data_IF_792241199299
#
_entry.id   IF_792241199299
#
_cell.length_a   1.000
_cell.length_b   1.000
_cell.length_c   1.000
_cell.angle_alpha   90.00
_cell.angle_beta   90.00
_cell.angle_gamma   90.00
#
_symmetry.space_group_name_H-M   'P 1'
#
loop_
_entity.id
_entity.type
_entity.pdbx_description
1 polymer ?
#
# COMPACT_ATOMS: atom_id res chain seq x y z
N UNK A 1 22.93 -0.20 3.73
CA UNK A 1 21.98 0.34 3.91
C UNK A 1 21.02 -0.95 3.08
N UNK A 2 20.24 -1.21 3.85
CA UNK A 2 19.40 -2.23 3.59
C UNK A 2 17.75 -1.62 2.34
N UNK A 3 18.26 -1.76 1.19
CA UNK A 3 17.38 -0.94 0.37
C UNK A 3 15.94 -2.15 0.34
N UNK A 4 14.98 -1.67 1.48
CA UNK A 4 14.00 -2.30 1.56
C UNK A 4 12.58 -1.87 0.10
N UNK A 5 12.15 -3.42 -0.58
CA UNK A 5 11.54 -2.77 -1.38
C UNK A 5 10.20 -3.71 -0.93
N UNK A 6 9.01 -2.85 -1.46
CA UNK A 6 7.56 -3.53 -1.43
C UNK A 6 7.11 -3.84 0.57
N UNK A 7 7.48 -1.87 0.63
CA UNK A 7 6.93 -2.22 2.34
C UNK A 7 6.20 -0.59 2.13
N UNK A 8 5.25 -0.36 2.98
CA UNK A 8 5.15 0.45 3.73
C UNK A 8 4.62 0.91 5.42
N UNK A 9 5.15 1.71 5.90
CA UNK A 9 6.11 2.36 7.22
C UNK A 9 4.71 3.33 7.70
N UNK A 10 3.81 3.21 8.65
CA UNK A 10 2.85 3.88 9.04
C UNK A 10 3.13 4.62 10.08
N UNK A 11 3.65 5.62 10.25
CA UNK A 11 3.87 6.25 12.35
C UNK A 11 3.36 7.56 12.25
N UNK A 12 3.81 7.98 13.27
CA UNK A 12 3.01 9.72 13.88
C UNK A 12 3.49 10.36 12.92
N UNK A 13 4.75 10.49 12.08
CA UNK A 13 4.78 11.31 11.26
C UNK A 13 4.39 11.54 9.76
N UNK A 14 3.48 10.13 9.44
CA UNK A 14 2.98 9.65 8.74
C UNK A 14 3.28 8.40 7.75
N UNK A 15 2.51 8.47 6.24
CA UNK A 15 3.05 7.22 5.85
C UNK A 15 4.02 7.61 4.37
N UNK A 16 4.98 6.23 4.32
CA UNK A 16 5.99 6.56 3.52
C UNK A 16 6.31 4.39 3.18
N UNK A 17 7.02 4.63 1.82
CA UNK A 17 7.19 3.36 1.65
C UNK A 17 7.75 3.19 0.19
N UNK A 18 7.48 1.80 -0.31
CA UNK A 18 8.00 1.50 -1.93
C UNK A 18 7.07 0.37 -1.96
N UNK A 19 6.60 0.55 -3.41
CA UNK A 19 5.83 -0.44 -4.17
C UNK A 19 7.04 -0.83 -5.85
N UNK A 20 6.95 -1.99 -5.82
CA UNK A 20 7.85 -2.17 -6.81
C UNK A 20 7.66 -3.51 -7.72
N UNK A 21 7.72 -3.73 -8.41
CA UNK A 21 7.03 -4.95 -9.50
C UNK A 21 8.55 -4.70 -10.81
N UNK A 22 8.18 -5.71 -11.59
CA UNK A 22 9.45 -5.90 -12.96
C UNK A 22 8.50 -4.39 -13.84
N UNK A 23 7.67 -3.92 -13.87
CA UNK A 23 6.79 -3.00 -14.58
C UNK A 23 7.07 -1.92 -14.10
N UNK A 24 7.60 -0.86 -12.84
CA UNK A 24 7.37 -0.27 -12.31
C UNK A 24 8.45 -0.18 -10.65
N UNK A 25 8.95 0.31 -10.13
CA UNK A 25 10.05 0.97 -8.75
C UNK A 25 9.32 2.52 -8.39
N UNK A 26 8.47 2.79 -7.33
CA UNK A 26 7.95 3.73 -6.75
C UNK A 26 8.06 4.01 -5.17
N UNK A 27 8.36 4.80 -5.48
CA UNK A 27 8.66 6.04 -3.52
C UNK A 27 6.90 6.39 -3.41
N UNK A 28 6.55 5.85 -2.45
CA UNK A 28 5.23 6.26 -2.37
C UNK A 28 4.87 7.22 -0.32
N UNK A 29 4.30 8.32 -0.43
CA UNK A 29 4.19 8.85 0.38
C UNK A 29 2.41 8.92 0.55
N UNK A 30 1.87 9.09 1.81
CA UNK A 30 0.78 9.07 2.27
C UNK A 30 0.06 10.39 3.10
N UNK A 31 -0.73 10.41 2.98
CA UNK A 31 -1.48 11.81 3.57
C UNK A 31 -3.06 11.03 4.54
N UNK A 32 -3.27 11.37 5.93
CA UNK A 32 -4.35 10.77 6.80
C UNK A 32 -5.77 11.53 6.09
N UNK A 33 -6.79 10.55 6.02
CA UNK A 33 -8.07 11.14 5.27
C UNK A 33 -9.10 11.48 6.61
N UNK A 34 -9.02 12.71 7.28
CA UNK A 34 -10.38 12.91 7.96
C UNK A 34 -11.46 12.65 7.45
N UNK A 35 -12.08 11.82 7.95
CA UNK A 35 -14.07 11.14 7.13
C UNK A 35 -14.14 10.87 8.56
N UNK A 36 -15.85 10.99 8.56
CA UNK A 36 -16.26 9.91 9.58
C UNK A 36 -17.29 9.03 8.96
N UNK A 37 -17.19 8.59 7.78
CA UNK A 37 -17.13 7.82 6.87
C UNK A 37 -16.57 6.49 6.67
N UNK A 38 -16.91 5.40 7.62
CA UNK A 38 -16.25 4.01 7.80
C UNK A 38 -15.20 3.41 6.35
N UNK A 39 -16.42 3.65 5.63
CA UNK A 39 -15.49 2.87 4.06
C UNK A 39 -14.69 4.09 3.54
N UNK A 40 -14.52 5.13 4.03
CA UNK A 40 -13.44 6.22 3.65
C UNK A 40 -12.19 5.18 3.57
N UNK A 41 -11.38 5.81 2.54
CA UNK A 41 -9.83 5.65 3.00
C UNK A 41 -9.79 6.17 4.07
N UNK A 42 -8.20 5.28 4.72
CA UNK A 42 -7.72 5.71 6.08
C UNK A 42 -6.21 6.97 5.07
N UNK A 43 -5.79 6.36 4.34
CA UNK A 43 -4.47 7.45 3.59
C UNK A 43 -4.85 7.89 2.00
N UNK A 44 -4.92 8.53 1.28
CA UNK A 44 -4.65 9.19 0.78
C UNK A 44 -3.07 8.54 -0.25
N UNK A 45 -2.96 8.44 -1.49
CA UNK A 45 -0.83 7.70 -1.68
C UNK A 45 -1.02 8.76 -2.67
N UNK A 46 0.33 8.71 -2.34
CA UNK A 46 0.76 9.65 -3.82
C UNK A 46 2.20 9.50 -3.69
N UNK A 47 2.74 9.57 -5.21
CA UNK A 47 4.25 9.55 -5.66
C UNK A 47 4.74 10.57 -6.63
N UNK A 48 6.49 10.83 -7.30
CA UNK A 48 6.02 11.56 -7.94
C UNK A 48 6.31 11.26 -9.79
N UNK A 49 5.73 12.06 -10.30
CA UNK A 49 5.57 11.60 -11.70
C UNK A 49 7.40 11.95 -12.51
N UNK A 50 7.83 11.90 -14.01
CA UNK A 50 8.85 11.66 -14.18
C UNK A 50 9.45 13.45 -14.21
N UNK A 51 8.80 13.99 -13.94
CA UNK A 51 8.73 15.64 -14.01
C UNK A 51 8.99 16.16 -12.79
N UNK A 52 8.97 15.31 -11.53
CA UNK A 52 9.25 15.63 -10.13
C UNK A 52 7.62 16.16 -9.30
N UNK A 53 6.63 15.91 -10.02
CA UNK A 53 5.41 16.46 -9.83
C UNK A 53 4.56 15.71 -8.84
N UNK A 54 4.08 16.09 -7.58
CA UNK A 54 3.18 15.10 -7.14
C UNK A 54 2.14 14.71 -7.31
N UNK A 55 1.88 13.41 -7.58
CA UNK A 55 0.19 13.09 -8.11
C UNK A 55 0.38 11.91 -7.01
N UNK A 56 -1.71 11.82 -6.73
CA UNK A 56 -2.15 11.23 -6.23
C UNK A 56 -2.65 9.34 -7.16
N UNK A 57 -2.27 8.91 -6.75
CA UNK A 57 -2.31 7.53 -7.32
C UNK A 57 -3.11 6.11 -6.56
N UNK A 58 -3.79 6.66 -5.27
CA UNK A 58 -4.66 5.64 -4.99
C UNK A 58 -4.98 5.73 -3.75
N UNK A 59 -4.76 4.95 -2.73
CA UNK A 59 -5.59 4.88 -1.39
C UNK A 59 -5.27 3.81 -0.76
N UNK A 60 -5.16 3.98 0.75
CA UNK A 60 -5.23 2.87 1.76
C UNK A 60 -6.10 2.65 2.53
N UNK A 61 -7.41 1.68 2.68
CA UNK A 61 -8.46 1.49 3.57
C UNK A 61 -8.37 0.14 4.55
N UNK A 62 -8.42 0.50 5.57
CA UNK A 62 -8.74 -0.50 6.90
C UNK A 62 -10.19 -1.36 6.54
N UNK A 63 -10.02 -2.49 6.99
CA UNK A 63 -11.21 -3.61 6.01
C UNK A 63 -11.27 -4.71 7.32
N UNK A 64 -11.71 -4.95 7.65
CA UNK A 64 -12.04 -6.61 7.97
C UNK A 64 -12.58 -7.78 7.37
N UNK A 65 -11.36 -8.94 7.98
CA UNK A 65 -10.96 -9.85 7.11
C UNK A 65 -12.71 -11.01 7.64
N UNK A 66 -12.88 -11.81 7.58
CA UNK A 66 -13.72 -13.10 7.67
C UNK A 66 -13.88 -13.36 9.18
N UNK A 67 -13.14 -13.25 10.29
CA UNK A 67 -12.61 -13.27 11.32
C UNK A 67 -13.49 -12.26 11.94
N UNK A 68 -13.23 -10.87 11.55
CA UNK A 68 -13.67 -9.16 12.26
C UNK A 68 -11.92 -9.05 12.24
N UNK A 69 -11.23 -8.99 12.02
CA UNK A 69 -9.87 -8.77 12.18
C UNK A 69 -9.59 -7.44 10.91
N UNK A 70 -9.26 -6.39 11.79
CA UNK A 70 -8.35 -5.73 11.06
C UNK A 70 -7.50 -5.70 10.11
N UNK A 71 -7.36 -5.62 8.76
CA UNK A 71 -6.59 -5.23 8.27
C UNK A 71 -6.63 -4.23 6.89
N UNK A 72 -5.27 -3.73 6.40
CA UNK A 72 -5.18 -2.44 5.47
C UNK A 72 -4.95 -3.12 3.58
N UNK A 73 -5.96 -2.71 2.69
CA UNK A 73 -5.82 -3.03 1.76
C UNK A 73 -5.29 -1.86 1.04
N UNK A 74 -4.43 -1.92 0.03
CA UNK A 74 -4.16 -0.53 -0.80
C UNK A 74 -4.50 -1.15 -2.05
N UNK A 75 -5.13 0.23 -2.98
CA UNK A 75 -5.08 0.38 -4.78
C UNK A 75 -4.37 1.37 -5.20
N UNK A 76 -3.63 0.94 -5.64
CA UNK A 76 -3.07 2.41 -7.10
C UNK A 76 -3.69 2.14 -8.74
N UNK A 77 -3.46 3.60 -8.92
CA UNK A 77 -3.20 3.33 -10.66
C UNK A 77 -1.84 3.54 -10.75
N UNK A 78 -1.35 2.62 -12.04
CA UNK A 78 0.22 2.78 -12.55
C UNK A 78 0.60 3.71 -13.50
N UNK A 79 -1.05 4.09 -14.26
CA UNK A 79 -1.04 4.73 -15.32
C UNK A 79 -1.44 3.43 -16.72
N UNK A 80 -1.45 2.47 -16.21
CA UNK A 80 -1.32 1.12 -17.46
C UNK A 80 -2.45 0.75 -16.44
N UNK A 81 -2.16 -0.29 -15.56
CA UNK A 81 -2.79 -1.12 -14.97
C UNK A 81 -3.38 -0.65 -13.16
N UNK A 82 -4.11 -1.14 -12.55
CA UNK A 82 -4.54 -1.28 -11.50
C UNK A 82 -3.83 -2.08 -10.91
N UNK A 83 -2.75 -2.02 -9.55
CA UNK A 83 -2.41 -2.55 -8.72
C UNK A 83 -3.14 -3.04 -7.50
N UNK A 84 -3.31 -3.81 -6.93
CA UNK A 84 -4.11 -4.11 -5.49
C UNK A 84 -3.38 -5.33 -4.89
N UNK A 85 -3.18 -4.56 -3.48
CA UNK A 85 -2.77 -5.45 -2.30
C UNK A 85 -3.26 -5.44 -1.51
N UNK A 86 -2.51 -6.01 -0.27
CA UNK A 86 -3.07 -6.65 1.22
C UNK A 86 -2.08 -5.82 1.90
N UNK A 87 -1.70 -5.03 3.03
CA UNK A 87 -0.61 -4.93 3.93
C UNK A 87 -0.37 -5.95 5.19
N UNK A 88 0.91 -6.79 4.88
CA UNK A 88 1.02 -7.64 6.30
C UNK A 88 1.98 -7.30 7.40
N UNK A 89 2.55 -7.98 7.99
CA UNK A 89 3.48 -7.65 8.87
C UNK A 89 4.79 -7.79 7.97
N UNK A 90 6.06 -6.74 8.20
CA UNK A 90 6.98 -7.25 7.51
C UNK A 90 7.74 -8.11 8.28
N UNK A 91 8.21 -9.04 7.36
CA UNK A 91 9.08 -10.51 7.82
C UNK A 91 9.94 -10.08 8.71
N UNK A 92 10.44 -10.79 9.61
CA UNK A 92 11.82 -10.65 10.68
C UNK A 92 12.17 -9.20 11.22
N UNK A 93 10.80 -8.49 11.72
CA UNK A 93 11.26 -7.29 11.87
C UNK A 93 10.44 -7.60 13.30
N UNK A 94 10.61 -6.43 14.17
CA UNK A 94 9.92 -6.16 15.43
C UNK A 94 8.95 -4.97 15.17
N UNK A 95 9.21 -4.30 14.07
CA UNK A 95 8.39 -2.99 14.03
C UNK A 95 6.96 -3.34 13.49
N UNK A 96 5.83 -2.70 14.56
CA UNK A 96 4.65 -2.81 14.35
C UNK A 96 4.10 -2.38 13.38
N UNK A 97 4.73 -0.78 13.24
CA UNK A 97 4.55 0.22 11.98
C UNK A 97 4.98 -0.16 10.63
N UNK A 98 6.16 -1.11 10.42
CA UNK A 98 6.13 -1.36 9.12
C UNK A 98 5.65 -2.54 8.40
N UNK A 99 4.97 -2.73 7.27
CA UNK A 99 3.79 -3.65 6.88
C UNK A 99 5.10 -3.85 5.48
N UNK A 100 4.71 -5.44 4.94
CA UNK A 100 5.05 -5.86 3.71
C UNK A 100 3.68 -5.36 2.77
N UNK A 101 4.09 -5.08 1.63
CA UNK A 101 3.00 -5.20 0.12
C UNK A 101 2.84 -6.54 -0.23
N UNK A 102 1.88 -6.94 -0.12
CA UNK A 102 1.52 -8.57 -0.72
C UNK A 102 0.84 -8.37 -2.27
N UNK A 103 0.84 -7.84 -3.25
CA UNK A 103 0.31 -8.00 -4.33
C UNK A 103 -0.90 -9.33 -4.32
N UNK A 104 -1.91 -8.95 -4.82
CA UNK A 104 -2.88 -9.71 -5.26
C UNK A 104 -3.04 -10.48 -6.07
N UNK A 105 -2.38 -10.36 -7.06
CA UNK A 105 -2.26 -11.05 -8.09
C UNK A 105 -1.40 -12.22 -7.85
N UNK A 106 -0.53 -12.55 -6.65
CA UNK A 106 0.19 -13.16 -6.45
C UNK A 106 -0.76 -14.30 -5.67
N UNK A 107 -1.93 -14.00 -5.17
CA UNK A 107 -3.02 -15.08 -4.61
C UNK A 107 -3.51 -15.73 -5.75
N UNK A 108 -3.71 -15.51 -7.14
CA UNK A 108 -4.96 -15.31 -7.56
C UNK A 108 -4.38 -16.04 -9.25
N UNK A 109 -3.24 -16.84 -9.45
CA UNK A 109 -2.81 -17.25 -10.32
C UNK A 109 -3.25 -18.98 -10.28
N UNK A 110 -3.81 -19.57 -8.94
CA UNK A 110 -4.43 -20.57 -8.36
C UNK A 110 -5.66 -20.83 -8.50
N UNK A 111 -6.99 -19.41 -8.78
CA UNK A 111 -7.78 -19.36 -8.83
C UNK A 111 -8.73 -18.84 -9.96
N UNK A 112 -7.99 -19.48 -11.54
CA UNK A 112 -8.29 -19.14 -12.84
C UNK A 112 -8.18 -20.86 -13.65
N UNK A 113 -8.90 -22.12 -12.75
CA UNK A 113 -8.65 -23.61 -12.91
C UNK A 113 -9.95 -23.17 -12.43
#
# INVERSE_FOLDING_TARGET
MTSRTNFVQIDAKGLTGNIASIAFDIDIVGEPVSSENENAPRYRLFTQSPRGRQVEIGAIWERLNRDGKPYFALNITTGHARFHANLGRYPGQDDEMLYAVIPNDHFNFDRRT
#
